data_IF_859576265501
#
_entry.id   IF_859576265501
#
_cell.length_a   1.000
_cell.length_b   1.000
_cell.length_c   1.000
_cell.angle_alpha   90.00
_cell.angle_beta   90.00
_cell.angle_gamma   90.00
#
_symmetry.space_group_name_H-M   'P 1'
#
loop_
_entity.id
_entity.type
_entity.pdbx_description
1 polymer ?
#
# COMPACT_ATOMS: atom_id res chain seq x y z
N UNK A 1 -6.85 30.47 -26.02
CA UNK A 1 -5.66 29.68 -26.65
C UNK A 1 -4.93 30.86 -25.31
N UNK A 2 -4.72 31.05 -23.90
CA UNK A 2 -3.58 31.56 -23.46
C UNK A 2 -3.09 30.07 -22.79
N UNK A 3 -2.14 29.78 -23.17
CA UNK A 3 -0.97 29.15 -22.30
C UNK A 3 -0.75 29.95 -21.05
N UNK A 4 -0.74 29.93 -19.39
CA UNK A 4 -0.42 30.25 -18.69
C UNK A 4 0.83 29.91 -18.93
N UNK A 5 2.16 30.99 -18.52
CA UNK A 5 3.69 30.32 -18.34
C UNK A 5 3.71 30.34 -17.11
N UNK A 6 2.88 29.96 -16.35
CA UNK A 6 3.28 29.72 -14.84
C UNK A 6 3.68 28.27 -14.14
N UNK A 7 3.56 26.65 -15.20
CA UNK A 7 3.56 25.53 -14.87
C UNK A 7 4.28 24.90 -15.08
N UNK A 8 5.66 25.57 -15.91
CA UNK A 8 6.98 25.25 -16.09
C UNK A 8 8.24 24.37 -15.54
N UNK A 9 7.91 24.55 -14.32
CA UNK A 9 8.77 24.22 -13.12
C UNK A 9 8.05 23.01 -12.29
N UNK A 10 7.32 22.49 -12.18
CA UNK A 10 6.77 21.20 -11.79
C UNK A 10 6.26 19.95 -12.57
N UNK A 11 6.58 20.08 -13.59
CA UNK A 11 6.01 19.30 -14.57
C UNK A 11 7.79 18.59 -14.39
N UNK A 12 8.04 17.21 -13.72
CA UNK A 12 8.26 15.82 -14.12
C UNK A 12 8.42 15.10 -15.15
N UNK A 13 9.17 15.32 -16.00
CA UNK A 13 9.22 14.46 -16.92
C UNK A 13 8.75 13.24 -16.83
N UNK A 14 7.53 12.79 -17.67
CA UNK A 14 7.31 11.42 -17.64
C UNK A 14 8.22 10.24 -17.27
N UNK A 15 9.37 10.27 -17.72
CA UNK A 15 10.46 9.18 -18.22
C UNK A 15 11.16 9.27 -16.16
N UNK A 16 11.45 10.83 -15.54
CA UNK A 16 12.06 10.66 -14.45
C UNK A 16 11.28 10.56 -13.31
N UNK A 17 9.69 10.28 -13.70
CA UNK A 17 8.44 10.07 -12.92
C UNK A 17 8.97 7.88 -12.78
N UNK A 18 8.71 7.70 -13.78
CA UNK A 18 8.94 6.48 -13.64
C UNK A 18 10.50 5.64 -12.96
N UNK A 19 12.04 6.59 -13.12
CA UNK A 19 12.69 6.14 -12.60
C UNK A 19 12.51 6.49 -11.42
N UNK A 20 11.93 7.14 -10.83
CA UNK A 20 11.64 7.28 -9.42
C UNK A 20 11.06 6.02 -8.98
N UNK A 21 10.22 6.17 -9.44
CA UNK A 21 9.06 5.06 -8.75
C UNK A 21 9.66 3.47 -9.33
N UNK A 22 10.69 3.12 -10.19
CA UNK A 22 11.99 2.11 -10.09
C UNK A 22 12.97 1.87 -8.92
N UNK A 23 12.88 3.26 -8.28
CA UNK A 23 14.21 3.42 -7.46
C UNK A 23 13.36 3.17 -6.11
N UNK A 24 12.25 3.68 -5.85
CA UNK A 24 11.11 3.35 -4.71
C UNK A 24 11.14 1.95 -4.38
N UNK A 25 10.42 1.51 -5.77
CA UNK A 25 9.38 0.04 -5.59
C UNK A 25 11.32 -1.04 -5.38
N UNK A 26 12.77 -0.61 -5.84
CA UNK A 26 13.37 -1.43 -5.36
C UNK A 26 14.19 -1.48 -4.50
N UNK A 27 14.16 -0.38 -3.74
CA UNK A 27 14.63 0.23 -2.09
C UNK A 27 13.30 -0.82 -1.31
N UNK A 28 12.28 -0.68 -1.19
CA UNK A 28 11.07 -1.07 -1.16
C UNK A 28 11.50 -2.88 -0.78
N UNK A 29 11.75 -3.08 -2.02
CA UNK A 29 11.90 -4.57 -2.19
C UNK A 29 13.53 -4.84 -1.22
N UNK A 30 14.61 -4.37 -1.40
CA UNK A 30 15.69 -4.56 -0.46
C UNK A 30 15.30 -4.10 0.85
N UNK A 31 14.32 -3.76 1.59
CA UNK A 31 13.78 -2.67 2.71
C UNK A 31 13.33 -4.43 3.32
N UNK A 32 12.37 -4.86 2.36
CA UNK A 32 11.54 -6.04 2.75
C UNK A 32 12.56 -7.00 3.40
N UNK A 33 13.38 -7.40 2.23
CA UNK A 33 14.44 -8.42 2.51
C UNK A 33 15.17 -8.64 3.76
N UNK A 34 15.23 -7.14 4.15
CA UNK A 34 16.62 -6.74 5.46
C UNK A 34 15.64 -6.85 6.38
N UNK A 35 14.27 -7.09 6.36
CA UNK A 35 13.60 -6.90 7.60
C UNK A 35 12.95 -8.18 8.09
N UNK A 36 13.65 -9.59 6.99
CA UNK A 36 13.62 -10.61 7.51
C UNK A 36 14.27 -11.25 8.94
N UNK A 37 15.19 -10.76 9.12
CA UNK A 37 16.69 -10.71 10.02
C UNK A 37 16.76 -9.31 10.91
N UNK A 38 16.18 -9.69 12.37
CA UNK A 38 16.17 -9.08 13.73
C UNK A 38 17.52 -8.16 13.46
N UNK A 39 18.94 -8.32 12.89
CA UNK A 39 19.72 -7.74 13.27
C UNK A 39 19.99 -6.80 12.03
N UNK A 40 19.22 -6.34 11.05
CA UNK A 40 19.17 -5.87 9.78
C UNK A 40 17.31 -5.21 9.81
N UNK A 41 16.36 -5.27 10.39
CA UNK A 41 15.32 -4.95 10.37
C UNK A 41 15.25 -3.47 10.86
N UNK A 42 15.81 -3.30 11.72
CA UNK A 42 15.58 -1.57 11.74
C UNK A 42 16.28 -0.99 10.45
N UNK A 43 17.40 -1.13 10.15
CA UNK A 43 17.93 -0.78 8.54
C UNK A 43 16.82 -0.54 7.63
N UNK A 44 16.23 -2.08 7.56
CA UNK A 44 15.19 -2.47 6.23
C UNK A 44 13.58 -1.95 6.69
N UNK A 45 13.30 -1.34 7.74
CA UNK A 45 12.62 -0.52 8.00
C UNK A 45 12.46 0.84 7.73
N UNK A 46 14.36 1.58 8.14
CA UNK A 46 14.04 2.76 7.60
C UNK A 46 14.30 2.79 5.92
N UNK A 47 14.87 1.96 5.04
CA UNK A 47 14.78 1.89 4.15
C UNK A 47 13.24 1.97 3.19
N UNK A 48 12.32 1.21 3.94
CA UNK A 48 11.27 1.16 3.23
C UNK A 48 10.26 2.48 3.72
N UNK A 49 10.67 3.18 4.79
CA UNK A 49 10.17 4.20 4.81
C UNK A 49 10.85 5.32 3.80
N UNK A 50 11.81 5.36 3.77
CA UNK A 50 12.45 6.88 2.80
C UNK A 50 11.76 5.74 1.52
N UNK A 51 11.86 5.13 0.68
CA UNK A 51 11.49 4.28 -0.30
C UNK A 51 9.76 5.11 -0.44
N UNK A 52 9.47 4.81 0.31
CA UNK A 52 7.91 4.91 0.84
C UNK A 52 7.49 6.77 0.58
N UNK A 53 8.30 7.68 1.47
CA UNK A 53 8.35 8.64 0.88
C UNK A 53 8.39 9.06 -0.20
N UNK A 54 9.51 8.52 -0.46
CA UNK A 54 9.80 8.89 -2.39
C UNK A 54 8.76 8.63 -3.35
N UNK A 55 7.47 7.74 -3.03
CA UNK A 55 6.31 7.57 -3.70
C UNK A 55 5.68 8.16 -3.62
N UNK A 56 5.24 8.74 -2.55
CA UNK A 56 4.21 9.44 -2.32
C UNK A 56 4.54 11.41 -2.44
N UNK A 57 5.98 11.39 -2.66
CA UNK A 57 6.23 12.74 -2.66
C UNK A 57 6.00 12.99 -4.59
N UNK A 58 6.10 11.86 -5.39
CA UNK A 58 6.10 11.62 -6.66
C UNK A 58 4.98 11.57 -7.10
N UNK A 59 4.19 11.04 -6.29
CA UNK A 59 2.79 11.07 -6.24
C UNK A 59 2.10 12.10 -6.20
N UNK A 60 2.31 13.23 -5.52
CA UNK A 60 1.65 14.25 -4.96
C UNK A 60 2.48 15.13 -5.84
N UNK A 61 3.26 15.35 -6.56
CA UNK A 61 3.96 15.95 -7.61
C UNK A 61 3.24 16.11 -8.81
N UNK A 62 2.67 14.43 -9.13
CA UNK A 62 2.00 14.47 -10.68
C UNK A 62 0.40 14.84 -10.36
N UNK A 63 -0.25 14.71 -9.47
CA UNK A 63 -1.50 14.98 -8.98
C UNK A 63 -1.99 16.32 -8.75
N UNK A 64 -0.88 17.15 -8.32
CA UNK A 64 -1.12 18.64 -8.31
C UNK A 64 -2.26 19.19 -8.78
N UNK A 65 -2.65 18.96 -9.96
CA UNK A 65 -4.12 19.80 -10.52
C UNK A 65 -5.25 18.79 -9.74
N UNK A 66 -5.18 17.95 -9.26
CA UNK A 66 -6.97 17.52 -9.25
C UNK A 66 -6.69 16.71 -7.71
N UNK A 67 -7.44 17.77 -6.91
CA UNK A 67 -8.06 17.45 -5.56
C UNK A 67 -6.58 17.27 -4.48
N UNK A 68 -5.72 18.04 -4.41
CA UNK A 68 -4.48 17.93 -3.69
C UNK A 68 -4.80 18.18 -2.27
N UNK A 69 -6.20 19.12 -1.95
CA UNK A 69 -6.73 18.77 -0.15
C UNK A 69 -7.06 17.84 0.31
N UNK A 70 -7.73 16.63 -0.79
CA UNK A 70 -8.16 15.55 -0.23
C UNK A 70 -7.14 14.82 0.16
N UNK A 71 -6.05 14.54 -0.67
CA UNK A 71 -4.73 14.15 -0.39
C UNK A 71 -4.11 13.58 0.62
N UNK A 72 -3.86 15.97 1.14
CA UNK A 72 -3.13 15.92 2.19
C UNK A 72 -3.90 15.62 3.39
N UNK A 73 -5.62 16.11 3.32
CA UNK A 73 -6.45 15.52 4.52
C UNK A 73 -6.36 14.16 5.12
N UNK A 74 -6.46 13.10 3.59
CA UNK A 74 -5.73 11.86 4.36
C UNK A 74 -5.20 11.57 4.73
N UNK A 75 -3.60 12.03 4.50
CA UNK A 75 -2.05 11.98 4.65
C UNK A 75 -1.88 12.35 6.38
N UNK A 76 -2.57 13.68 6.26
CA UNK A 76 -2.47 14.32 7.88
C UNK A 76 -3.17 13.78 8.59
N UNK A 77 -4.90 12.85 8.05
CA UNK A 77 -5.57 11.98 8.75
C UNK A 77 -4.78 10.59 9.27
N UNK A 78 -4.60 9.75 7.97
CA UNK A 78 -3.71 8.73 8.30
C UNK A 78 -2.14 8.33 9.27
N UNK A 79 -1.68 9.52 8.74
CA UNK A 79 -0.49 9.94 9.39
C UNK A 79 -0.29 10.06 11.05
N UNK A 80 -1.32 10.63 12.18
CA UNK A 80 -1.77 10.96 12.77
C UNK A 80 -2.14 9.77 13.43
N UNK A 81 -3.45 9.22 12.97
CA UNK A 81 -3.74 7.48 13.33
C UNK A 81 -2.64 6.47 13.63
N UNK A 82 -1.49 6.45 12.53
CA UNK A 82 -0.69 5.74 12.35
C UNK A 82 0.67 5.64 13.49
N UNK A 83 0.98 7.13 13.67
CA UNK A 83 2.17 7.71 15.23
C UNK A 83 1.20 7.55 16.02
N UNK A 84 -0.25 7.53 16.31
CA UNK A 84 -0.88 6.84 17.53
C UNK A 84 -0.38 6.07 18.00
N UNK A 85 -0.76 4.95 16.87
CA UNK A 85 -1.01 3.52 16.99
C UNK A 85 0.14 3.14 17.33
N UNK A 86 1.36 3.49 16.86
CA UNK A 86 2.73 3.36 16.68
C UNK A 86 3.19 3.56 18.33
N UNK A 87 3.06 4.63 19.17
CA UNK A 87 3.73 5.14 20.35
C UNK A 87 2.78 4.56 21.26
N UNK A 88 1.62 4.11 21.27
CA UNK A 88 0.81 3.55 22.21
C UNK A 88 0.57 1.75 22.57
N UNK A 89 0.44 1.05 21.22
CA UNK A 89 1.18 -0.38 21.37
C UNK A 89 1.70 -0.86 21.89
N UNK A 90 1.54 -1.73 23.12
CA UNK A 90 2.17 -2.59 23.82
C UNK A 90 3.53 -3.05 22.47
N UNK A 91 4.26 -3.80 22.73
CA UNK A 91 5.14 -4.42 22.39
C UNK A 91 4.63 -6.40 22.00
N UNK A 92 4.15 -6.74 23.12
CA UNK A 92 3.16 -7.72 23.09
C UNK A 92 2.56 -8.04 21.84
N UNK A 93 1.85 -6.69 21.14
CA UNK A 93 0.91 -6.36 20.78
C UNK A 93 0.89 -6.04 19.00
N UNK A 94 2.45 -5.82 18.75
CA UNK A 94 3.01 -5.29 17.80
C UNK A 94 2.59 -6.42 16.41
N UNK A 95 2.25 -8.18 16.82
CA UNK A 95 1.77 -8.55 15.20
C UNK A 95 0.46 -8.12 15.25
N UNK A 96 -0.56 -7.99 16.17
CA UNK A 96 -2.04 -7.24 15.51
C UNK A 96 -1.73 -6.36 15.11
N UNK A 97 -0.79 -4.94 15.63
CA UNK A 97 -0.56 -3.98 14.91
C UNK A 97 -0.28 -3.94 13.27
N UNK A 98 0.34 -5.11 13.27
CA UNK A 98 1.15 -5.15 11.91
C UNK A 98 0.16 -5.44 11.18
N UNK A 99 -0.83 -7.00 11.05
CA UNK A 99 -1.76 -7.34 10.71
C UNK A 99 -2.70 -6.41 10.22
N UNK A 100 -2.95 -5.32 11.36
CA UNK A 100 -3.94 -4.25 10.88
C UNK A 100 -3.73 -3.39 9.67
N UNK A 101 -2.85 -3.16 10.33
CA UNK A 101 -1.71 -2.13 8.84
C UNK A 101 -1.96 -2.81 7.55
N UNK A 102 -1.28 -4.28 7.59
CA UNK A 102 -1.74 -5.10 6.47
C UNK A 102 -3.08 -5.38 5.95
N UNK A 103 -3.43 -5.17 6.65
CA UNK A 103 -5.70 -5.31 5.88
C UNK A 103 -6.19 -4.06 5.34
N UNK A 104 -5.11 -2.74 5.57
CA UNK A 104 -5.44 -1.64 5.17
C UNK A 104 -4.71 -1.44 4.13
N UNK A 105 -3.42 -1.81 3.78
CA UNK A 105 -2.73 -1.59 2.63
C UNK A 105 -3.39 -2.52 1.57
N UNK A 106 -4.04 -3.45 1.69
CA UNK A 106 -5.06 -4.80 1.17
C UNK A 106 -5.81 -3.87 0.54
N UNK A 107 -6.59 -3.28 1.14
CA UNK A 107 -8.13 -2.32 1.39
C UNK A 107 -7.57 -1.61 0.18
N UNK A 108 -6.78 -1.02 0.83
CA UNK A 108 -6.36 0.58 -0.68
C UNK A 108 -6.14 0.31 -1.55
N UNK A 109 -5.32 -1.30 -1.85
CA UNK A 109 -4.93 -1.80 -3.21
C UNK A 109 -5.85 -2.00 -4.02
N UNK A 110 -7.00 -2.72 -3.26
CA UNK A 110 -8.45 -3.09 -3.89
C UNK A 110 -9.54 -1.86 -4.30
N UNK A 111 -9.49 -0.83 -3.64
CA UNK A 111 -10.48 0.41 -3.81
C UNK A 111 -9.40 0.51 -5.22
N UNK A 112 -8.46 0.91 -5.24
CA UNK A 112 -7.74 1.78 -5.93
C UNK A 112 -7.71 1.26 -7.52
N UNK A 113 -7.82 -0.40 -7.30
CA UNK A 113 -7.48 -1.36 -8.53
C UNK A 113 -9.82 -1.04 -9.15
N UNK A 114 -10.21 -1.10 -8.14
CA UNK A 114 -11.76 -1.12 -8.21
C UNK A 114 -11.94 0.35 -8.98
N UNK A 115 -11.84 1.20 -8.36
CA UNK A 115 -11.81 2.37 -9.17
C UNK A 115 -11.56 2.80 -10.60
N UNK A 116 -10.15 2.50 -10.46
CA UNK A 116 -9.36 2.22 -12.36
C UNK A 116 -10.31 1.30 -12.87
N UNK A 117 -10.92 0.14 -12.42
CA UNK A 117 -12.05 -0.46 -13.45
C UNK A 117 -13.05 -0.05 -13.80
N UNK A 118 -14.00 0.50 -12.80
CA UNK A 118 -15.25 1.37 -13.26
C UNK A 118 -14.81 2.31 -13.83
N UNK A 119 -14.13 3.71 -13.47
CA UNK A 119 -14.33 4.72 -14.09
C UNK A 119 -13.32 5.25 -15.10
N UNK A 120 -11.94 4.31 -15.37
CA UNK A 120 -11.60 4.20 -16.91
C UNK A 120 -11.89 3.42 -17.54
N UNK A 121 -12.68 2.85 -17.42
CA UNK A 121 -13.45 1.25 -18.72
C UNK A 121 -13.72 2.04 -20.12
N UNK A 122 -13.85 3.24 -19.78
CA UNK A 122 -14.48 4.21 -21.18
C UNK A 122 -12.83 4.38 -22.22
N UNK A 123 -11.85 4.37 -21.80
CA UNK A 123 -10.45 4.22 -22.61
C UNK A 123 -10.00 2.98 -23.06
N UNK A 124 -9.78 2.78 -24.08
CA UNK A 124 -9.28 1.64 -24.64
C UNK A 124 -7.87 1.06 -24.26
N UNK A 125 -8.24 0.66 -22.48
CA UNK A 125 -7.07 -0.33 -21.75
C UNK A 125 -6.90 -1.44 -22.58
N UNK A 126 -5.44 -1.25 -22.74
CA UNK A 126 -4.80 -2.53 -22.75
C UNK A 126 -5.21 -3.60 -21.83
N UNK A 127 -5.30 -5.06 -22.58
CA UNK A 127 -5.79 -6.25 -22.16
C UNK A 127 -4.69 -6.26 -20.84
N UNK A 128 -4.03 -5.82 -21.08
CA UNK A 128 -2.60 -5.89 -19.81
C UNK A 128 -2.72 -5.23 -18.51
N UNK A 129 -2.99 -3.92 -18.88
CA UNK A 129 -3.90 -3.52 -17.54
C UNK A 129 -4.84 -3.88 -17.37
N UNK A 130 -6.08 -4.46 -18.09
CA UNK A 130 -6.86 -5.07 -17.31
C UNK A 130 -7.31 -5.87 -16.50
N UNK A 131 -6.46 -6.82 -16.98
CA UNK A 131 -5.40 -8.10 -16.04
C UNK A 131 -4.70 -8.02 -14.94
N UNK A 132 -3.84 -6.20 -14.74
CA UNK A 132 -3.36 -5.83 -13.62
C UNK A 132 -3.81 -5.38 -12.96
N UNK A 133 -5.07 -4.90 -13.00
CA UNK A 133 -6.20 -4.34 -12.81
C UNK A 133 -6.99 -5.97 -11.50
N UNK A 134 -7.50 -6.45 -12.53
CA UNK A 134 -8.06 -7.32 -12.01
C UNK A 134 -7.20 -8.58 -10.66
N UNK A 135 -6.15 -8.41 -10.97
CA UNK A 135 -4.99 -9.22 -10.16
C UNK A 135 -5.02 -8.40 -8.66
N UNK A 136 -5.03 -7.28 -8.94
CA UNK A 136 -4.43 -6.00 -7.88
C UNK A 136 -5.89 -6.25 -7.05
N UNK A 137 -7.24 -6.32 -7.48
CA UNK A 137 -8.56 -6.06 -6.83
C UNK A 137 -8.76 -7.64 -6.06
N UNK A 138 -8.03 -8.36 -6.80
CA UNK A 138 -7.78 -10.22 -5.63
C UNK A 138 -7.45 -10.36 -5.24
N UNK A 139 -6.08 -9.86 -5.31
CA UNK A 139 -4.77 -10.17 -4.03
C UNK A 139 -5.51 -8.70 -3.06
N UNK A 140 -5.51 -7.68 -3.39
CA UNK A 140 -6.22 -6.68 -2.36
C UNK A 140 -7.28 -7.40 -1.52
N UNK A 141 -8.35 -8.17 -2.02
CA UNK A 141 -9.17 -8.12 -1.11
C UNK A 141 -8.95 -9.60 -0.19
N UNK A 142 -8.27 -10.16 -0.69
CA UNK A 142 -7.64 -11.54 0.28
C UNK A 142 -7.09 -10.79 1.13
N UNK A 143 -5.73 -10.34 0.89
CA UNK A 143 -4.75 -9.42 1.81
C UNK A 143 -5.81 -8.57 2.85
N UNK A 144 -6.84 -8.04 2.29
CA UNK A 144 -7.53 -7.46 3.78
C UNK A 144 -8.35 -8.36 4.59
N UNK A 145 -9.30 -9.39 3.95
CA UNK A 145 -9.86 -10.85 4.52
C UNK A 145 -8.82 -11.13 5.14
N UNK A 146 -8.02 -11.80 4.95
CA UNK A 146 -6.77 -12.73 5.24
C UNK A 146 -6.39 -12.02 7.02
N UNK A 147 -6.02 -10.68 6.52
CA UNK A 147 -4.86 -10.31 7.53
C UNK A 147 -6.13 -9.32 8.84
N UNK A 148 -7.17 -9.38 8.38
CA UNK A 148 -8.43 -9.23 9.86
C UNK A 148 -8.75 -10.31 10.71
N UNK A 149 -8.79 -11.58 9.49
CA UNK A 149 -8.90 -13.02 10.01
C UNK A 149 -7.93 -13.20 11.12
N UNK A 150 -6.11 -12.99 10.94
CA UNK A 150 -4.96 -12.85 11.38
C UNK A 150 -5.79 -12.08 13.04
N UNK A 151 -6.01 -10.42 12.78
CA UNK A 151 -6.31 -9.91 13.42
C UNK A 151 -6.73 -10.70 14.81
N UNK A 152 -8.42 -10.85 14.08
CA UNK A 152 -9.06 -11.98 14.94
C UNK A 152 -8.38 -12.97 15.62
N UNK A 153 -7.39 -13.92 15.32
CA UNK A 153 -6.51 -14.77 15.99
C UNK A 153 -5.74 -14.55 16.94
N UNK A 154 -5.21 -13.31 16.61
CA UNK A 154 -4.01 -12.82 17.14
C UNK A 154 -4.50 -11.92 18.74
N UNK A 155 -5.82 -11.53 18.66
CA UNK A 155 -6.63 -10.84 19.63
C UNK A 155 -7.61 -12.02 20.75
N UNK A 156 -7.39 -13.31 20.15
CA UNK A 156 -7.94 -14.61 20.71
C UNK A 156 -9.70 -14.28 20.98
N UNK A 157 -10.16 -13.84 19.37
CA UNK A 157 -11.16 -13.62 19.18
C UNK A 157 -11.89 -14.64 18.49
N UNK A 158 -11.32 -15.34 17.49
CA UNK A 158 -11.31 -15.89 16.81
C UNK A 158 -10.57 -17.32 17.24
N UNK A 159 -11.49 -18.23 17.44
CA UNK A 159 -10.59 -19.89 18.18
C UNK A 159 -9.44 -20.34 17.00
N UNK A 160 -8.42 -20.23 18.15
CA UNK A 160 -6.98 -20.29 17.41
C UNK A 160 -6.89 -22.41 16.85
N UNK A 161 -7.75 -22.96 17.25
CA UNK A 161 -7.75 -24.39 17.02
C UNK A 161 -7.71 -24.21 14.99
N UNK A 162 -6.99 -25.13 14.81
CA UNK A 162 -6.81 -25.87 13.18
C UNK A 162 -8.00 -25.86 12.27
N UNK A 163 -8.57 -25.61 12.02
CA UNK A 163 -9.89 -26.14 11.16
C UNK A 163 -9.69 -27.01 10.26
N UNK A 164 -9.34 -28.50 10.49
CA UNK A 164 -9.60 -29.55 9.49
C UNK A 164 -10.52 -29.49 8.27
N UNK A 165 -9.62 -29.35 7.52
CA UNK A 165 -10.49 -29.91 6.61
C UNK A 165 -10.62 -31.41 6.13
N UNK A 166 -11.72 -31.78 5.94
CA UNK A 166 -11.88 -33.70 5.80
C UNK A 166 -10.82 -34.19 4.75
N UNK A 167 -10.97 -33.17 3.71
CA UNK A 167 -10.01 -34.00 2.58
C UNK A 167 -8.16 -33.50 2.47
N UNK A 168 -8.34 -33.21 3.87
CA UNK A 168 -6.33 -32.79 3.74
C UNK A 168 -5.79 -33.53 2.99
N UNK A 169 -6.09 -34.81 3.08
CA UNK A 169 -5.19 -35.72 3.29
C UNK A 169 -4.78 -35.93 1.24
N UNK A 170 -5.82 -35.40 0.64
CA UNK A 170 -5.94 -35.79 -1.15
C UNK A 170 -5.19 -34.88 -1.57
N UNK A 171 -5.43 -34.12 -1.06
CA UNK A 171 -4.49 -32.10 -1.40
C UNK A 171 -3.34 -32.31 -1.37
#
# INVERSE_FOLDING_TARGET
RVKSKGNCLLEISSNIENVLYLISASMFILGIKRLASPATARNGNRLSSIAMLIAIIVTVLKYTETNLEWIILGLIIGSSIGIMLSRYVQMTAMPQLVAVFNAFGGAASAIVAMYELVFQSGSTQTTFVLASVCFATIVGSVTFTGSFIAFGKLQEVLTTKPILIPLRNII
#
